data_IF_636421844636
#
_entry.id   IF_636421844636
#
_cell.length_a   1.000
_cell.length_b   1.000
_cell.length_c   1.000
_cell.angle_alpha   90.00
_cell.angle_beta   90.00
_cell.angle_gamma   90.00
#
_symmetry.space_group_name_H-M   'P 1'
#
loop_
_entity.id
_entity.type
_entity.pdbx_description
1 polymer ?
#
# COMPACT_ATOMS: atom_id res chain seq x y z
N UNK A 1 35.11 45.99 -13.42
CA UNK A 1 34.09 45.62 -13.93
C UNK A 1 33.18 44.46 -14.54
N UNK A 2 32.55 43.57 -13.25
CA UNK A 2 32.39 42.03 -13.37
C UNK A 2 30.98 42.39 -13.33
N UNK A 3 30.72 41.56 -14.55
CA UNK A 3 29.24 41.64 -14.97
C UNK A 3 28.91 40.31 -13.91
N UNK A 4 28.49 40.19 -13.31
CA UNK A 4 26.99 39.61 -11.84
C UNK A 4 26.08 39.08 -13.13
N UNK A 5 26.37 37.97 -13.90
CA UNK A 5 25.17 37.08 -14.24
C UNK A 5 24.58 36.56 -13.34
N UNK A 6 23.11 37.20 -13.46
CA UNK A 6 21.87 36.73 -12.39
C UNK A 6 21.42 35.47 -13.10
N UNK A 7 21.44 34.04 -12.23
CA UNK A 7 21.02 33.24 -13.31
C UNK A 7 19.18 33.30 -13.51
N UNK A 8 18.95 33.48 -14.51
CA UNK A 8 17.54 33.18 -15.25
C UNK A 8 16.51 32.33 -14.65
N UNK A 9 15.59 32.73 -13.67
CA UNK A 9 14.73 31.87 -13.21
C UNK A 9 14.12 30.59 -14.30
N UNK A 10 14.41 29.18 -13.63
CA UNK A 10 14.31 28.15 -14.28
C UNK A 10 12.58 28.53 -14.89
N UNK A 11 12.66 28.52 -16.47
CA UNK A 11 10.92 29.03 -17.16
C UNK A 11 9.80 27.24 -16.37
N UNK A 12 9.29 28.36 -15.35
CA UNK A 12 7.91 27.17 -14.89
C UNK A 12 7.25 27.11 -16.15
N UNK A 13 6.95 25.13 -16.62
CA UNK A 13 6.48 25.29 -17.49
C UNK A 13 5.16 24.03 -17.07
N UNK A 14 4.20 24.69 -17.17
CA UNK A 14 2.82 24.95 -16.71
C UNK A 14 2.40 23.41 -16.92
N UNK A 15 1.89 22.95 -17.79
CA UNK A 15 1.73 21.93 -18.39
C UNK A 15 2.56 20.88 -18.27
N UNK A 16 3.63 20.39 -17.39
CA UNK A 16 4.30 19.60 -17.61
C UNK A 16 3.67 19.22 -15.61
N UNK A 17 3.96 20.63 -14.93
CA UNK A 17 3.11 20.59 -13.55
C UNK A 17 1.56 19.78 -13.25
N UNK A 18 0.63 20.10 -14.42
CA UNK A 18 -0.26 19.53 -14.32
C UNK A 18 -0.38 18.12 -14.94
N UNK A 19 0.32 17.64 -15.83
CA UNK A 19 0.39 16.47 -16.11
C UNK A 19 0.92 15.36 -14.68
N UNK A 20 2.55 16.10 -14.01
CA UNK A 20 2.26 15.47 -12.85
C UNK A 20 1.55 15.26 -12.00
N UNK A 21 0.74 16.30 -11.42
CA UNK A 21 -0.60 16.11 -10.47
C UNK A 21 -1.57 15.04 -10.79
N UNK A 22 -1.92 15.21 -12.49
CA UNK A 22 -2.67 14.18 -12.87
C UNK A 22 -2.06 12.63 -12.75
N UNK A 23 -1.00 12.47 -12.92
CA UNK A 23 -0.55 11.32 -12.84
C UNK A 23 -0.71 10.78 -11.44
N UNK A 24 -0.47 12.00 -10.67
CA UNK A 24 -0.07 11.40 -9.06
C UNK A 24 -1.27 11.26 -8.30
N UNK A 25 -2.87 11.84 -9.08
CA UNK A 25 -4.03 11.69 -8.32
C UNK A 25 -4.41 10.46 -9.11
N UNK A 26 -4.38 10.03 -10.25
CA UNK A 26 -4.23 8.85 -11.11
C UNK A 26 -3.61 7.60 -10.34
N UNK A 27 -2.57 7.72 -9.88
CA UNK A 27 -2.00 6.46 -8.49
C UNK A 27 -2.36 6.77 -7.90
N UNK A 28 -2.44 7.78 -7.30
CA UNK A 28 -3.29 7.80 -5.19
C UNK A 28 -4.43 6.67 -5.12
N UNK A 29 -5.55 7.35 -6.77
CA UNK A 29 -6.74 6.63 -6.96
C UNK A 29 -6.51 4.77 -7.00
N UNK A 30 -5.72 4.67 -7.59
CA UNK A 30 -5.36 3.36 -8.08
C UNK A 30 -5.10 2.85 -6.70
N UNK A 31 -4.36 3.44 -6.08
CA UNK A 31 -3.83 2.45 -4.72
C UNK A 31 -5.12 2.69 -3.91
N UNK A 32 -6.05 3.58 -3.71
CA UNK A 32 -6.79 3.58 -2.92
C UNK A 32 -8.06 2.85 -3.29
N UNK A 33 -8.38 2.47 -4.41
CA UNK A 33 -9.26 0.93 -5.13
C UNK A 33 -8.77 -0.54 -4.50
N UNK A 34 -7.29 -0.59 -4.08
CA UNK A 34 -6.94 -1.87 -3.64
C UNK A 34 -7.69 -1.69 -2.22
N UNK A 35 -8.41 -1.41 -1.56
CA UNK A 35 -8.98 -1.85 -0.67
C UNK A 35 -10.36 -2.33 -0.49
N UNK A 36 -10.66 -2.14 -2.14
CA UNK A 36 -11.86 -2.62 -2.57
C UNK A 36 -12.14 -3.78 -3.44
N UNK A 37 -11.94 -5.02 -3.00
CA UNK A 37 -12.12 -6.32 -3.23
C UNK A 37 -13.38 -7.21 -3.24
N UNK A 38 -14.48 -6.61 -3.19
CA UNK A 38 -15.62 -7.80 -2.89
C UNK A 38 -16.24 -8.25 -4.03
N UNK A 39 -15.47 -8.24 -5.14
CA UNK A 39 -15.86 -9.42 -6.33
C UNK A 39 -14.05 -9.53 -7.20
N UNK A 40 -14.07 -10.77 -8.10
CA UNK A 40 -12.88 -10.74 -9.20
C UNK A 40 -13.69 -10.28 -10.25
N UNK A 41 -13.17 -9.89 -11.32
CA UNK A 41 -11.84 -8.66 -10.53
C UNK A 41 -12.18 -7.81 -10.04
N UNK A 42 -11.46 -7.39 -9.43
CA UNK A 42 -11.62 -6.07 -8.60
C UNK A 42 -11.33 -4.66 -9.49
N UNK A 43 -12.69 -3.80 -8.44
CA UNK A 43 -11.96 -2.53 -9.76
C UNK A 43 -10.30 -1.73 -9.69
N UNK A 44 -10.02 -2.35 -8.44
CA UNK A 44 -8.64 -2.09 -8.78
C UNK A 44 -7.72 -2.84 -9.56
N UNK A 45 -7.90 -3.99 -9.84
CA UNK A 45 -7.28 -4.46 -11.01
C UNK A 45 -7.67 -3.99 -12.54
N UNK A 46 -8.79 -3.51 -12.58
CA UNK A 46 -9.03 -3.31 -14.20
C UNK A 46 -8.58 -1.68 -14.58
N UNK A 47 -8.62 -1.00 -12.94
CA UNK A 47 -8.20 0.47 -12.98
C UNK A 47 -6.70 0.33 -13.31
N UNK A 48 -5.74 -0.76 -12.50
CA UNK A 48 -4.77 -0.74 -12.68
C UNK A 48 -3.95 -1.11 -13.89
N UNK A 49 -4.50 -2.20 -14.53
CA UNK A 49 -4.45 -2.80 -15.96
C UNK A 49 -4.55 -1.69 -16.83
N UNK A 50 -5.29 -1.12 -16.59
CA UNK A 50 -5.24 0.20 -17.70
C UNK A 50 -4.32 1.26 -17.18
N UNK A 51 -4.20 1.76 -16.09
CA UNK A 51 -3.55 2.83 -15.90
C UNK A 51 -1.72 2.14 -16.09
N UNK A 52 -1.50 0.87 -16.05
CA UNK A 52 -0.11 0.62 -16.28
C UNK A 52 0.11 0.52 -17.88
N UNK A 53 -0.63 0.14 -18.66
CA UNK A 53 -0.93 0.38 -20.08
C UNK A 53 -0.65 1.46 -20.40
N UNK A 54 -1.05 2.36 -20.26
CA UNK A 54 -1.25 3.78 -20.69
C UNK A 54 0.34 4.66 -20.04
N UNK A 55 0.80 4.33 -19.14
CA UNK A 55 1.77 4.78 -18.68
C UNK A 55 3.03 4.01 -19.35
N UNK A 56 2.74 2.97 -20.14
CA UNK A 56 3.95 1.92 -20.46
C UNK A 56 4.06 3.18 -21.95
N UNK A 57 3.10 3.37 -22.87
CA UNK A 57 2.42 4.08 -23.73
C UNK A 57 3.37 5.41 -24.13
N UNK A 58 3.43 6.13 -22.61
CA UNK A 58 3.62 6.97 -22.47
C UNK A 58 5.53 7.29 -22.46
N UNK A 59 6.25 5.75 -22.55
CA UNK A 59 7.21 5.69 -22.16
C UNK A 59 7.90 5.49 -20.43
N UNK A 60 7.76 4.11 -20.09
CA UNK A 60 7.97 3.72 -18.56
C UNK A 60 9.42 4.11 -18.07
N UNK A 61 9.95 4.87 -17.55
CA UNK A 61 11.20 4.93 -17.43
C UNK A 61 11.66 3.74 -16.56
N UNK A 62 12.30 2.76 -16.93
CA UNK A 62 13.53 1.15 -16.05
C UNK A 62 14.51 1.58 -15.88
N UNK A 63 14.42 2.02 -14.10
CA UNK A 63 15.80 2.29 -13.25
C UNK A 63 16.32 1.01 -13.78
N UNK A 64 17.86 1.10 -13.32
CA UNK A 64 18.53 -0.24 -12.63
C UNK A 64 18.02 -1.03 -12.07
N UNK A 65 17.20 -0.77 -10.77
CA UNK A 65 16.79 -1.41 -9.89
C UNK A 65 15.51 -2.04 -9.44
N UNK A 66 14.72 -1.26 -10.74
CA UNK A 66 13.08 -1.54 -11.34
C UNK A 66 13.65 -2.36 -12.44
N UNK A 67 14.50 -2.47 -13.29
CA UNK A 67 15.49 -3.45 -14.53
C UNK A 67 15.89 -5.06 -13.78
N UNK A 68 16.16 -5.22 -12.64
CA UNK A 68 16.57 -6.36 -11.73
C UNK A 68 15.34 -6.28 -11.28
N UNK A 69 14.42 -5.91 -10.53
CA UNK A 69 12.89 -6.51 -10.09
C UNK A 69 12.43 -7.28 -11.12
N UNK A 70 12.17 -6.23 -12.56
CA UNK A 70 11.63 -7.53 -13.38
C UNK A 70 12.40 -8.02 -13.78
N UNK A 71 13.61 -8.41 -13.76
CA UNK A 71 14.41 -9.65 -14.36
C UNK A 71 14.06 -10.82 -12.97
N UNK A 72 13.67 -10.53 -12.13
CA UNK A 72 13.54 -11.75 -11.17
C UNK A 72 12.35 -11.96 -11.12
N UNK A 73 10.81 -11.14 -11.44
CA UNK A 73 9.70 -11.57 -11.68
C UNK A 73 9.56 -11.67 -12.93
N UNK A 74 10.32 -11.77 -14.02
CA UNK A 74 10.49 -13.01 -15.11
C UNK A 74 10.80 -14.14 -15.19
N UNK A 75 11.91 -14.48 -14.30
CA UNK A 75 12.74 -15.95 -13.78
C UNK A 75 11.69 -16.41 -13.03
N UNK A 76 10.64 -15.75 -12.25
CA UNK A 76 9.39 -16.94 -11.34
C UNK A 76 8.51 -17.05 -12.11
N UNK A 77 8.18 -16.04 -12.97
CA UNK A 77 6.95 -16.69 -13.85
C UNK A 77 7.57 -17.68 -14.87
N UNK A 78 8.48 -17.45 -15.54
CA UNK A 78 9.00 -18.57 -15.55
C UNK A 78 8.77 -19.99 -15.72
N UNK A 79 9.30 -20.03 -14.11
CA UNK A 79 9.34 -21.20 -12.98
C UNK A 79 7.35 -21.52 -13.27
N UNK A 80 6.14 -20.87 -13.25
CA UNK A 80 5.20 -20.65 -13.10
C UNK A 80 4.55 -21.55 -14.22
N UNK A 81 5.17 -20.94 -15.59
CA UNK A 81 4.93 -21.26 -16.81
C UNK A 81 5.55 -22.64 -16.86
N UNK A 82 6.48 -23.24 -16.49
CA UNK A 82 6.90 -24.47 -16.16
C UNK A 82 6.08 -25.40 -15.64
N UNK A 83 5.83 -25.16 -14.56
CA UNK A 83 4.85 -25.93 -13.42
C UNK A 83 3.50 -26.46 -14.32
N UNK A 84 2.96 -25.01 -15.22
CA UNK A 84 1.78 -26.02 -15.99
C UNK A 84 2.00 -26.82 -17.30
N UNK A 85 3.22 -27.42 -17.01
CA UNK A 85 3.57 -28.25 -18.29
C UNK A 85 3.74 -29.84 -17.35
N UNK A 86 3.78 -29.49 -15.79
CA UNK A 86 3.54 -30.87 -15.37
C UNK A 86 2.21 -31.12 -14.84
N UNK A 87 1.14 -30.68 -15.19
CA UNK A 87 -0.03 -30.25 -14.88
C UNK A 87 -1.07 -31.63 -15.75
N UNK A 88 -1.73 -32.90 -14.93
CA UNK A 88 -2.49 -33.47 -15.46
C UNK A 88 -3.12 -32.61 -16.21
N UNK A 89 -3.96 -31.86 -15.38
CA UNK A 89 -5.38 -31.03 -16.07
C UNK A 89 -4.93 -29.59 -15.63
N UNK A 90 -5.12 -28.87 -17.18
CA UNK A 90 -4.35 -27.02 -16.84
C UNK A 90 -5.69 -26.74 -15.96
N UNK A 91 -6.68 -26.78 -16.03
CA UNK A 91 -8.03 -25.95 -15.49
C UNK A 91 -8.10 -24.89 -15.34
N UNK A 92 -8.19 -24.59 -13.81
CA UNK A 92 -7.78 -22.84 -13.47
C UNK A 92 -6.11 -22.05 -13.74
N UNK A 93 -5.32 -22.93 -13.96
CA UNK A 93 -3.75 -22.49 -13.90
C UNK A 93 -3.47 -21.10 -14.91
N UNK A 94 -3.96 -21.12 -15.96
CA UNK A 94 -3.90 -19.97 -16.95
C UNK A 94 -4.46 -18.87 -16.46
N UNK A 95 -5.03 -18.67 -15.53
CA UNK A 95 -5.64 -17.65 -15.00
C UNK A 95 -5.17 -17.30 -13.51
N UNK A 96 -4.89 -18.57 -12.75
CA UNK A 96 -3.57 -17.76 -11.68
C UNK A 96 -2.07 -17.42 -12.10
N UNK A 97 -1.73 -17.88 -13.02
CA UNK A 97 -0.85 -17.15 -13.79
C UNK A 97 -0.96 -15.68 -14.38
N UNK A 98 -2.10 -15.63 -14.91
CA UNK A 98 -1.93 -13.99 -15.54
C UNK A 98 -2.56 -13.45 -14.04
N UNK A 99 -3.35 -13.43 -13.27
CA UNK A 99 -2.85 -12.99 -12.06
C UNK A 99 -2.02 -12.74 -11.07
N UNK A 100 -1.38 -13.47 -11.51
CA UNK A 100 0.46 -13.53 -10.84
C UNK A 100 1.45 -12.68 -11.96
N UNK A 101 1.02 -12.44 -12.76
CA UNK A 101 2.11 -11.50 -14.01
C UNK A 101 1.68 -10.45 -14.23
N UNK A 102 -0.29 -10.17 -14.05
CA UNK A 102 -0.54 -8.96 -13.39
C UNK A 102 0.45 -8.14 -11.95
N UNK A 103 -0.23 -9.32 -10.75
CA UNK A 103 0.85 -8.51 -9.76
C UNK A 103 2.04 -8.36 -9.98
N UNK A 104 2.78 -9.01 -10.55
CA UNK A 104 4.45 -8.75 -11.43
C UNK A 104 4.47 -7.59 -11.70
N UNK A 105 3.46 -7.08 -12.64
CA UNK A 105 3.85 -5.77 -13.64
C UNK A 105 3.00 -4.82 -12.62
N UNK A 106 2.05 -4.84 -11.68
CA UNK A 106 2.01 -3.68 -10.86
C UNK A 106 2.97 -3.35 -9.81
N UNK A 107 3.76 -4.44 -9.60
CA UNK A 107 4.91 -4.13 -8.61
C UNK A 107 6.04 -3.45 -8.79
N UNK A 108 6.13 -3.92 -10.27
CA UNK A 108 7.37 -3.30 -11.31
C UNK A 108 7.01 -1.50 -11.58
N UNK A 109 5.60 -1.50 -12.06
CA UNK A 109 5.05 -0.25 -12.52
C UNK A 109 5.39 0.28 -11.04
N UNK A 110 5.13 -0.03 -9.83
CA UNK A 110 5.03 1.55 -8.15
C UNK A 110 6.13 1.42 -8.16
N UNK A 111 7.40 0.71 -8.38
CA UNK A 111 8.44 0.80 -8.49
C UNK A 111 9.02 1.73 -9.29
N UNK A 112 9.11 1.56 -10.64
CA UNK A 112 9.25 2.49 -11.32
C UNK A 112 8.95 3.93 -11.61
N UNK A 113 7.73 4.23 -10.66
CA UNK A 113 6.95 5.43 -10.95
C UNK A 113 7.65 6.24 -9.32
N UNK A 114 8.11 4.92 -8.52
CA UNK A 114 8.92 5.45 -6.99
C UNK A 114 9.99 6.30 -7.36
N UNK A 115 10.99 5.57 -8.25
CA UNK A 115 12.09 5.51 -8.88
C UNK A 115 12.14 6.95 -9.52
N UNK A 116 10.84 7.53 -10.28
CA UNK A 116 11.09 8.48 -11.21
C UNK A 116 10.74 9.73 -10.40
N UNK A 117 10.04 9.66 -9.26
CA UNK A 117 9.62 10.71 -8.04
C UNK A 117 9.34 10.21 -6.74
N UNK A 118 10.31 10.04 -5.80
CA UNK A 118 10.27 9.56 -4.75
C UNK A 118 9.39 10.51 -3.57
N UNK A 119 8.92 11.17 -4.06
CA UNK A 119 7.41 12.11 -3.05
C UNK A 119 6.18 11.21 -3.84
N UNK A 120 6.45 10.43 -4.73
CA UNK A 120 4.79 9.23 -4.32
C UNK A 120 5.02 8.11 -3.44
N UNK A 121 5.46 7.53 -3.10
CA UNK A 121 6.43 6.89 -1.67
C UNK A 121 5.00 7.45 -0.87
N UNK A 122 5.22 8.66 -0.27
CA UNK A 122 4.44 9.14 0.78
C UNK A 122 2.76 9.44 0.16
N UNK A 123 2.72 9.65 -1.04
CA UNK A 123 1.41 9.76 -1.76
C UNK A 123 0.30 8.53 -1.52
N UNK A 124 1.72 7.26 -2.48
CA UNK A 124 1.21 6.02 -2.03
C UNK A 124 0.74 5.55 -1.01
N UNK A 125 1.24 5.98 0.59
CA UNK A 125 0.99 5.22 1.47
C UNK A 125 0.13 6.03 2.26
N UNK A 126 -0.51 7.19 2.01
CA UNK A 126 -1.33 8.26 2.39
C UNK A 126 -2.62 7.52 1.77
N UNK A 127 -2.80 6.96 0.54
CA UNK A 127 -3.80 6.54 -0.32
C UNK A 127 -4.28 5.24 0.31
N UNK A 128 -3.26 4.43 0.18
CA UNK A 128 -3.70 3.28 0.92
C UNK A 128 -4.13 3.24 2.62
N UNK A 129 -3.24 4.21 3.28
CA UNK A 129 -3.78 4.51 4.46
C UNK A 129 -5.34 5.00 4.27
N UNK A 130 -6.01 5.72 3.77
CA UNK A 130 -7.34 6.29 3.17
C UNK A 130 -8.05 4.89 2.84
N UNK A 131 -7.83 3.56 1.73
CA UNK A 131 -8.14 3.12 1.81
C UNK A 131 -8.48 1.50 3.07
N UNK A 132 -7.26 1.99 3.71
CA UNK A 132 -7.36 0.93 4.77
C UNK A 132 -8.14 1.49 6.12
N UNK A 133 -8.30 2.50 6.43
CA UNK A 133 -9.13 3.41 7.28
C UNK A 133 -10.94 3.37 6.65
N UNK A 134 -11.14 3.70 5.41
CA UNK A 134 -12.45 3.37 4.82
C UNK A 134 -13.00 1.97 5.16
N UNK A 135 -11.88 0.74 4.52
CA UNK A 135 -12.54 -0.64 5.02
C UNK A 135 -12.46 -0.71 6.27
N UNK A 136 -11.18 -0.60 7.32
CA UNK A 136 -11.75 -1.08 8.50
C UNK A 136 -12.94 -0.51 8.93
N UNK A 137 -13.35 0.64 8.98
CA UNK A 137 -14.35 1.00 9.39
C UNK A 137 -15.94 0.50 8.65
N UNK A 138 -15.91 0.24 7.45
CA UNK A 138 -16.74 -0.54 6.85
C UNK A 138 -16.98 -1.68 7.52
N UNK A 139 -15.68 -3.07 8.04
CA UNK A 139 -15.81 -4.14 8.56
C UNK A 139 -16.02 -3.51 9.87
N UNK A 140 -15.96 -3.11 11.00
CA UNK A 140 -16.07 -2.25 11.79
C UNK A 140 -17.65 -2.28 12.05
N UNK A 141 -18.28 -1.43 11.37
CA UNK A 141 -19.42 -1.35 11.39
C UNK A 141 -20.14 -2.68 10.72
N UNK A 142 -20.09 -3.26 9.70
CA UNK A 142 -20.70 -4.43 9.49
C UNK A 142 -20.55 -5.81 10.77
N UNK A 143 -19.50 -5.95 11.46
CA UNK A 143 -19.49 -6.58 12.79
C UNK A 143 -20.15 -6.51 13.74
N UNK A 144 -20.50 -4.91 14.10
CA UNK A 144 -21.67 -4.19 15.17
C UNK A 144 -22.75 -4.23 14.46
N UNK A 145 -22.99 -4.50 13.12
CA UNK A 145 -24.58 -4.88 12.66
C UNK A 145 -25.25 -2.99 12.72
N UNK A 146 -23.85 -2.36 12.66
CA UNK A 146 -24.79 -0.66 12.36
C UNK A 146 -25.41 -0.48 11.87
N UNK A 147 -26.16 -0.72 10.84
CA UNK A 147 -27.24 -0.11 9.93
C UNK A 147 -27.38 -1.99 8.70
N UNK A 148 -28.54 -1.75 8.17
CA UNK A 148 -29.03 -2.73 7.74
C UNK A 148 -28.45 -2.71 6.35
N UNK A 149 -27.79 -4.30 6.05
CA UNK A 149 -27.06 -4.89 4.96
C UNK A 149 -25.33 -4.76 5.57
N UNK A 150 -25.34 -3.94 7.07
CA UNK A 150 -23.95 -4.05 6.90
C UNK A 150 -23.28 -5.41 7.61
N UNK A 151 -24.28 -6.60 7.13
CA UNK A 151 -23.83 -7.68 7.23
C UNK A 151 -22.65 -8.27 6.36
N UNK A 152 -22.82 -7.29 4.96
CA UNK A 152 -22.04 -7.71 4.00
C UNK A 152 -20.51 -7.53 4.18
N UNK A 153 -20.16 -6.79 4.84
CA UNK A 153 -18.84 -5.99 5.42
C UNK A 153 -18.16 -7.29 6.78
N UNK A 154 -18.67 -8.38 6.46
CA UNK A 154 -18.56 -9.64 7.27
C UNK A 154 -19.15 -10.84 7.02
N UNK A 155 -17.81 -12.00 7.23
CA UNK A 155 -17.90 -13.11 6.43
C UNK A 155 -17.35 -14.45 7.91
N UNK A 156 -18.49 -15.41 8.37
CA UNK A 156 -18.22 -16.29 9.57
C UNK A 156 -18.48 -15.26 11.00
N UNK A 157 -18.48 -14.81 11.21
CA UNK A 157 -19.08 -13.60 12.27
C UNK A 157 -17.25 -12.63 12.79
N UNK A 158 -16.79 -12.20 11.41
CA UNK A 158 -15.66 -12.04 11.12
C UNK A 158 -15.16 -10.57 10.89
N UNK A 159 -14.86 -9.46 11.05
CA UNK A 159 -14.89 -8.47 10.07
C UNK A 159 -14.10 -8.66 8.82
N UNK A 160 -14.81 -8.10 7.29
CA UNK A 160 -13.64 -8.39 6.23
C UNK A 160 -13.62 -7.14 5.34
N UNK A 161 -14.52 -6.13 6.00
CA UNK A 161 -14.24 -4.89 5.28
C UNK A 161 -15.03 -5.22 3.93
N UNK A 162 -14.69 -4.35 2.78
CA UNK A 162 -14.68 -4.18 1.17
C UNK A 162 -13.81 -5.52 0.60
N UNK A 163 -13.66 -6.66 1.40
CA UNK A 163 -13.01 -7.76 0.68
C UNK A 163 -13.53 -9.10 0.77
N UNK A 164 -13.40 -9.88 0.62
CA UNK A 164 -14.17 -11.13 -0.03
C UNK A 164 -13.80 -12.72 1.28
N UNK A 165 -12.63 -12.54 1.98
CA UNK A 165 -11.99 -12.90 2.77
C UNK A 165 -11.33 -11.97 4.62
N UNK A 166 -11.65 -12.29 5.17
CA UNK A 166 -11.20 -11.82 6.76
C UNK A 166 -9.66 -11.77 6.57
N UNK A 167 -9.10 -13.09 6.04
CA UNK A 167 -7.80 -13.39 5.80
C UNK A 167 -6.94 -12.62 5.01
N UNK A 168 -7.49 -12.16 4.62
CA UNK A 168 -6.58 -10.92 3.15
C UNK A 168 -7.32 -9.69 3.88
N UNK A 169 -8.03 -9.12 4.68
CA UNK A 169 -8.49 -8.00 4.82
C UNK A 169 -7.60 -7.45 5.89
N UNK A 170 -7.42 -8.84 6.79
CA UNK A 170 -6.21 -8.56 8.31
C UNK A 170 -5.03 -7.64 7.72
N UNK A 171 -4.35 -8.60 6.84
CA UNK A 171 -2.94 -8.58 6.28
C UNK A 171 -2.84 -7.07 5.36
N UNK A 172 -3.90 -6.94 4.76
CA UNK A 172 -4.09 -5.70 3.98
C UNK A 172 -4.09 -4.20 4.63
N UNK A 173 -4.29 -3.94 6.14
CA UNK A 173 -4.24 -3.26 7.44
C UNK A 173 -3.01 -2.78 8.29
N UNK A 174 -1.97 -4.25 7.70
CA UNK A 174 -0.65 -4.38 8.66
C UNK A 174 0.38 -3.00 7.94
N UNK A 175 0.65 -3.06 6.72
CA UNK A 175 1.51 -1.94 5.77
C UNK A 175 1.12 -0.48 6.47
N UNK A 176 0.01 0.48 6.30
CA UNK A 176 -0.79 1.21 6.44
C UNK A 176 -0.19 1.39 8.18
N UNK A 177 -1.07 0.58 9.14
CA UNK A 177 -0.79 0.71 10.70
C UNK A 177 0.80 0.98 10.35
N UNK A 178 1.40 0.39 9.82
CA UNK A 178 3.26 0.44 10.71
C UNK A 178 3.41 2.09 9.62
N UNK A 179 2.70 1.96 8.55
CA UNK A 179 2.89 3.78 8.63
C UNK A 179 2.73 5.05 9.57
N UNK A 180 1.49 4.82 9.85
CA UNK A 180 0.66 5.11 10.80
C UNK A 180 1.51 5.31 12.04
N UNK A 181 2.02 4.35 12.23
CA UNK A 181 2.94 4.07 13.63
C UNK A 181 4.46 4.82 13.45
N UNK A 182 5.19 4.57 12.52
CA UNK A 182 5.98 5.49 12.50
C UNK A 182 6.21 7.29 12.16
N UNK A 183 5.14 7.58 11.44
CA UNK A 183 4.15 8.74 11.81
C UNK A 183 4.54 9.24 13.18
N UNK A 184 3.60 8.80 14.00
CA UNK A 184 3.52 8.83 15.30
C UNK A 184 4.66 9.07 16.38
N UNK A 185 5.39 8.44 16.06
CA UNK A 185 7.21 8.09 16.30
C UNK A 185 8.11 8.66 15.83
N UNK A 186 7.95 9.56 14.68
CA UNK A 186 8.45 10.29 14.44
C UNK A 186 8.41 11.63 13.89
N UNK A 187 7.07 11.86 13.39
CA UNK A 187 6.54 13.43 13.19
C UNK A 187 6.55 14.40 14.27
N UNK A 188 6.08 15.66 13.93
CA UNK A 188 5.71 16.82 14.92
C UNK A 188 3.63 16.25 15.79
N UNK A 189 3.70 16.58 16.91
CA UNK A 189 2.73 16.37 17.67
C UNK A 189 0.87 17.02 16.94
N UNK A 190 1.68 17.68 16.02
CA UNK A 190 0.59 18.41 15.41
C UNK A 190 -0.70 17.90 14.40
N UNK A 191 0.17 16.87 13.99
CA UNK A 191 -0.75 15.46 13.46
C UNK A 191 -1.04 14.24 14.29
N UNK A 192 -0.75 14.17 15.06
CA UNK A 192 -0.44 12.85 16.39
C UNK A 192 -2.45 12.69 16.11
N UNK A 193 -3.32 13.50 16.93
CA UNK A 193 -4.66 12.96 17.24
C UNK A 193 -5.19 12.19 15.94
N UNK A 194 -5.16 12.66 14.48
CA UNK A 194 -5.60 12.22 13.37
C UNK A 194 -4.91 10.86 13.21
N UNK A 195 -3.42 10.70 13.35
CA UNK A 195 -2.71 9.55 12.91
C UNK A 195 -2.96 8.09 14.36
N UNK A 196 -3.13 8.74 15.46
CA UNK A 196 -3.62 8.00 16.42
C UNK A 196 -4.86 7.27 16.25
N UNK A 197 -6.03 8.23 16.19
CA UNK A 197 -7.42 7.44 15.88
C UNK A 197 -7.44 6.84 14.52
N UNK A 198 -6.62 7.29 12.81
CA UNK A 198 -6.92 6.33 12.01
C UNK A 198 -6.20 4.73 12.62
N UNK A 199 -5.28 4.75 13.16
CA UNK A 199 -4.27 3.73 13.81
C UNK A 199 -5.26 3.06 14.70
N UNK A 200 -6.01 3.60 15.52
CA UNK A 200 -6.64 2.72 16.46
C UNK A 200 -8.00 2.07 15.54
N UNK A 201 -8.22 2.65 14.51
CA UNK A 201 -10.11 2.37 13.81
C UNK A 201 -8.74 0.67 12.91
N UNK A 202 -7.71 1.36 12.57
CA UNK A 202 -7.02 0.05 11.54
C UNK A 202 -6.85 -0.47 12.13
N UNK A 203 -6.26 -0.73 13.61
CA UNK A 203 -5.73 -2.17 14.83
C UNK A 203 -7.37 -2.51 15.29
N UNK A 204 -8.31 -1.96 15.44
CA UNK A 204 -9.71 -2.64 15.77
C UNK A 204 -10.05 -3.29 14.45
N UNK A 205 -10.23 -2.93 13.27
CA UNK A 205 -10.19 -3.81 11.93
C UNK A 205 -9.30 -5.05 12.09
N UNK A 206 -7.76 -5.05 12.14
CA UNK A 206 -6.99 -6.53 12.76
C UNK A 206 -7.75 -7.18 13.53
N UNK A 207 -7.97 -6.42 14.47
CA UNK A 207 -8.45 -7.69 15.45
C UNK A 207 -9.58 -8.35 15.37
N UNK A 208 -10.99 -7.28 15.22
CA UNK A 208 -11.91 -8.28 13.90
C UNK A 208 -12.24 -8.99 13.00
N UNK A 209 -10.96 -9.07 12.48
CA UNK A 209 -10.76 -9.74 11.28
C UNK A 209 -10.53 -11.07 12.10
N UNK A 210 -10.29 -11.13 13.41
CA UNK A 210 -9.82 -12.93 14.09
C UNK A 210 -8.82 -13.58 13.01
N UNK A 211 -8.36 -12.88 12.30
CA UNK A 211 -7.45 -13.47 11.48
C UNK A 211 -5.54 -13.74 12.32
N UNK A 212 -5.48 -14.93 13.05
CA UNK A 212 -4.35 -14.98 13.91
C UNK A 212 -3.06 -14.96 13.12
N UNK A 213 -2.82 -15.02 11.70
CA UNK A 213 -1.86 -14.74 10.42
C UNK A 213 -1.70 -12.98 10.96
N UNK A 214 -2.86 -12.68 10.59
CA UNK A 214 -2.38 -10.49 10.96
C UNK A 214 -2.33 -10.41 12.03
N UNK A 215 -2.79 -11.12 13.21
CA UNK A 215 -2.50 -10.46 14.39
C UNK A 215 -0.71 -10.77 14.68
N UNK A 216 -0.51 -11.84 14.38
CA UNK A 216 1.00 -12.09 14.37
C UNK A 216 1.63 -11.42 13.41
N UNK A 217 1.42 -11.27 12.43
CA UNK A 217 1.96 -10.18 11.52
C UNK A 217 2.36 -8.92 12.39
N UNK A 218 0.85 -8.37 12.49
CA UNK A 218 1.24 -6.52 13.19
C UNK A 218 1.88 -6.25 14.46
N UNK A 219 1.25 -7.43 15.48
CA UNK A 219 2.19 -7.78 16.84
C UNK A 219 4.06 -7.77 16.03
N UNK A 220 4.19 -8.36 15.35
CA UNK A 220 5.51 -8.81 15.23
C UNK A 220 6.27 -7.49 14.35
N UNK A 221 5.76 -7.58 13.06
CA UNK A 221 6.37 -6.03 12.50
C UNK A 221 6.09 -4.88 13.26
N UNK A 222 5.32 -4.62 13.74
CA UNK A 222 5.43 -3.28 14.75
C UNK A 222 6.26 -3.27 16.04
N UNK A 223 6.16 -4.17 16.93
CA UNK A 223 7.69 -4.63 17.60
C UNK A 223 9.25 -4.63 17.19
N UNK A 224 9.18 -5.32 15.95
CA UNK A 224 10.22 -5.17 15.17
C UNK A 224 10.85 -3.32 14.78
N UNK A 225 9.53 -3.34 14.16
CA UNK A 225 9.91 -1.49 13.88
C UNK A 225 10.41 -0.48 14.78
N UNK A 226 9.77 -0.90 15.91
CA UNK A 226 10.26 -0.19 17.36
C UNK A 226 11.23 -0.18 17.41
N UNK A 227 12.11 -1.79 17.45
CA UNK A 227 12.93 -2.26 17.87
C UNK A 227 14.27 -1.35 16.89
N UNK A 228 14.19 -1.79 15.85
CA UNK A 228 14.69 -1.25 14.43
C UNK A 228 15.49 0.40 15.09
N UNK A 229 14.28 1.44 15.14
CA UNK A 229 13.98 2.54 15.28
C UNK A 229 14.63 2.56 16.88
N UNK A 230 14.81 2.27 18.01
CA UNK A 230 15.25 2.11 19.05
C UNK A 230 16.83 2.04 18.51
N UNK A 231 17.44 1.11 17.70
CA UNK A 231 19.01 0.81 17.82
C UNK A 231 19.18 1.87 17.02
N UNK A 232 18.38 2.00 15.45
CA UNK A 232 19.33 2.97 14.86
C UNK A 232 19.21 4.54 15.44
N UNK A 233 18.34 5.11 15.96
CA UNK A 233 18.51 6.23 16.60
C UNK A 233 19.44 6.45 17.70
N UNK A 234 20.24 7.17 18.09
CA UNK A 234 21.10 7.85 18.82
C UNK A 234 20.87 9.23 19.75
N UNK A 235 19.53 9.20 20.05
CA UNK A 235 18.53 10.50 20.39
C UNK A 235 18.13 10.30 21.95
N UNK A 236 18.71 10.54 22.94
CA UNK A 236 18.02 9.76 24.17
C UNK A 236 16.68 10.36 24.36
N UNK A 237 16.41 11.42 23.72
CA UNK A 237 15.34 12.26 23.56
C UNK A 237 14.12 11.35 23.07
N UNK A 238 14.40 10.69 22.19
CA UNK A 238 13.99 9.82 20.75
C UNK A 238 13.33 8.83 21.66
N UNK A 239 14.90 8.11 22.34
CA UNK A 239 14.52 6.83 22.73
C UNK A 239 13.33 6.66 24.10
N UNK A 240 13.24 8.12 24.63
CA UNK A 240 12.71 8.22 25.58
C UNK A 240 11.17 8.48 25.83
N UNK A 241 11.11 8.74 24.40
CA UNK A 241 9.61 9.19 23.21
C UNK A 241 8.76 8.12 23.62
N UNK A 242 10.12 7.16 22.61
CA UNK A 242 9.47 5.58 21.85
C UNK A 242 9.36 4.66 23.53
N UNK A 243 9.70 4.66 23.93
CA UNK A 243 9.62 4.28 25.22
C UNK A 243 7.66 4.78 26.16
N UNK A 244 7.82 5.67 26.13
CA UNK A 244 6.77 6.24 27.18
C UNK A 244 5.20 6.24 25.66
N UNK A 245 5.13 5.86 24.60
CA UNK A 245 4.76 5.69 23.25
C UNK A 245 4.14 4.25 23.41
N UNK A 246 5.02 3.32 23.63
CA UNK A 246 5.12 1.60 23.72
C UNK A 246 4.64 1.14 24.68
N UNK A 247 4.97 1.69 26.25
CA UNK A 247 4.81 1.42 27.20
C UNK A 247 3.32 2.15 28.27
N UNK A 248 2.86 2.96 27.92
CA UNK A 248 2.17 3.66 28.63
C UNK A 248 0.62 2.97 27.57
#
# INVERSE_FOLDING_TARGET
>A
MTTVETPFPATFKPGRAALRLIGSVLVAFGVFLSGFVIDEPAPFDIYMAVLIGFWFILGLKISRTTGLLLAFMLVFMAGGFLSITQMETIGDAPMYLAVTLFLCLSAVFLCAIIDEDHRRLKLIFNAWTAAAVTTAMLGILGYFKAFPGAEMFTRYDRAMGAFQDPNVFGPFLIAPSLYLLHGILTEKISGLPVRAAALGIISLGVLLSFSRAAWAMFAFSAAMMVLLMFIKERSGAFRLKVLIITLG
#
